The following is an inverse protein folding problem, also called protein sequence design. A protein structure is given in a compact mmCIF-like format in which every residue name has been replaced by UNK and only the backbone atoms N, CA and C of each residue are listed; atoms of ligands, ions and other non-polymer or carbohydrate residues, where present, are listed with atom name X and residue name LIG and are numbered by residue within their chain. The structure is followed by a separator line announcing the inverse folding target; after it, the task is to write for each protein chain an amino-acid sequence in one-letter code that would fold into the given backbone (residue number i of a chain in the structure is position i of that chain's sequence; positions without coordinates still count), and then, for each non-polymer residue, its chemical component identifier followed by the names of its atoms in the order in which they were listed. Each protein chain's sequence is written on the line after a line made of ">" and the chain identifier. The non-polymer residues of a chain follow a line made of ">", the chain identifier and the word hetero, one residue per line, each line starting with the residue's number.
data_IF_612160032092
#
_entry.id   IF_612160032092
#
_cell.length_a   1.000
_cell.length_b   1.000
_cell.length_c   1.000
_cell.angle_alpha   90.00
_cell.angle_beta   90.00
_cell.angle_gamma   90.00
#
_symmetry.space_group_name_H-M   'P 1'
#
loop_
_entity.id
_entity.type
_entity.pdbx_description
1 polymer ?
#
# COMPACT_ATOMS: atom_id res chain seq x y z
N UNK A 1 4.42 13.07 18.94
CA UNK A 1 5.00 11.62 18.02
C UNK A 1 5.80 11.79 16.82
N UNK A 2 6.88 11.80 16.56
CA UNK A 2 7.69 12.21 15.45
C UNK A 2 7.35 11.31 14.20
N UNK A 3 7.49 11.64 13.02
CA UNK A 3 7.05 11.12 11.55
C UNK A 3 7.82 9.54 11.40
N UNK A 4 7.21 8.74 11.30
CA UNK A 4 8.00 7.45 10.77
C UNK A 4 9.06 7.61 9.69
N UNK A 5 10.09 7.04 9.85
CA UNK A 5 11.53 7.18 8.98
C UNK A 5 11.21 6.03 7.68
N UNK A 6 11.89 6.37 6.48
CA UNK A 6 11.89 5.07 5.58
C UNK A 6 11.67 4.08 5.78
N UNK A 7 13.09 3.54 6.77
CA UNK A 7 12.84 2.00 7.04
C UNK A 7 11.72 1.73 8.15
N UNK A 8 10.92 2.42 8.60
CA UNK A 8 10.12 2.44 9.80
C UNK A 8 8.70 1.74 8.80
N UNK A 9 8.67 3.09 7.58
CA UNK A 9 7.23 2.44 6.56
C UNK A 9 7.48 1.63 5.57
N UNK A 10 8.49 1.24 5.76
CA UNK A 10 8.89 -0.46 4.76
C UNK A 10 8.36 -1.47 5.95
N UNK A 11 8.80 -1.40 7.26
CA UNK A 11 8.39 -2.28 7.74
C UNK A 11 6.76 -2.52 7.93
N UNK A 12 6.20 -1.59 7.73
CA UNK A 12 4.70 -1.39 7.65
C UNK A 12 4.34 -2.12 6.10
N UNK A 13 5.09 -2.64 5.70
CA UNK A 13 4.56 -2.76 3.87
C UNK A 13 3.86 -3.80 3.78
N UNK A 14 2.69 -4.04 3.24
CA UNK A 14 2.19 -5.48 2.30
C UNK A 14 2.81 -5.26 1.05
N UNK A 15 3.13 -6.95 0.84
CA UNK A 15 3.24 -7.36 -0.08
C UNK A 15 2.48 -8.34 -1.14
N UNK A 16 2.45 -8.33 -2.38
CA UNK A 16 1.56 -9.51 -3.52
C UNK A 16 1.34 -10.36 -2.58
N UNK A 17 2.59 -11.23 -2.22
CA UNK A 17 2.73 -12.81 -1.56
C UNK A 17 2.13 -12.43 0.16
N UNK A 18 2.29 -11.62 0.46
CA UNK A 18 1.05 -11.60 1.57
C UNK A 18 -0.34 -11.19 1.53
N UNK A 19 -0.60 -10.82 0.27
CA UNK A 19 -2.08 -10.15 0.00
C UNK A 19 -2.59 -11.78 -0.23
N UNK A 20 -1.45 -12.11 -1.06
CA UNK A 20 -2.57 -13.76 -2.06
C UNK A 20 -2.73 -14.90 -0.86
N UNK A 21 -1.75 -14.54 0.12
CA UNK A 21 -1.94 -15.46 1.33
C UNK A 21 -3.09 -14.62 2.77
N UNK A 22 -3.43 -13.91 2.61
CA UNK A 22 -4.60 -13.63 3.42
C UNK A 22 -5.64 -12.87 2.92
N UNK A 23 -5.83 -13.27 1.37
CA UNK A 23 -6.89 -12.20 0.81
C UNK A 23 -8.21 -13.05 1.35
N UNK A 24 -8.03 -14.36 1.49
CA UNK A 24 -9.26 -15.65 1.76
C UNK A 24 -9.35 -15.66 3.49
N UNK A 25 -8.35 -15.26 4.19
CA UNK A 25 -8.46 -14.77 5.65
C UNK A 25 -9.80 -14.13 5.97
N UNK A 26 -10.65 -13.95 7.28
CA UNK A 26 -11.80 -13.67 7.83
C UNK A 26 -11.44 -12.19 8.24
N UNK A 27 -10.02 -11.61 8.79
CA UNK A 27 -9.45 -10.72 9.33
C UNK A 27 -8.28 -10.14 8.25
N UNK A 28 -8.93 -10.29 6.84
CA UNK A 28 -7.77 -9.50 5.50
C UNK A 28 -8.01 -8.42 5.78
N UNK A 29 -9.51 -7.42 5.69
CA UNK A 29 -9.16 -5.75 5.97
C UNK A 29 -8.36 -5.54 6.81
N UNK A 30 -8.81 -5.91 8.26
CA UNK A 30 -8.24 -5.52 9.28
C UNK A 30 -6.54 -5.47 9.80
N UNK A 31 -5.91 -6.33 8.94
CA UNK A 31 -5.06 -6.99 8.90
C UNK A 31 -3.93 -5.48 8.06
N UNK A 32 -4.78 -5.29 6.94
CA UNK A 32 -3.78 -4.66 5.54
C UNK A 32 -4.56 -3.52 5.73
N UNK A 33 -5.46 -2.91 6.47
CA UNK A 33 -5.83 -1.53 6.48
C UNK A 33 -4.66 -0.58 7.74
N UNK A 34 -3.94 0.21 7.09
CA UNK A 34 -3.22 1.13 7.69
C UNK A 34 -1.43 0.99 7.64
N UNK A 35 -1.44 -0.34 6.80
CA UNK A 35 -0.85 -0.61 5.89
C UNK A 35 0.12 0.01 4.67
N UNK A 36 0.84 0.02 4.43
CA UNK A 36 1.98 1.26 3.36
C UNK A 36 1.82 -0.32 2.25
N UNK A 37 1.31 0.03 0.88
CA UNK A 37 1.83 -0.75 -0.14
C UNK A 37 2.04 -0.14 -1.04
N UNK A 38 3.53 -0.74 -1.81
CA UNK A 38 4.06 0.13 -3.28
C UNK A 38 2.82 -0.43 -4.40
N UNK A 39 2.36 0.63 -4.88
CA UNK A 39 1.72 0.53 -6.03
C UNK A 39 2.27 0.75 -7.80
N UNK A 40 2.18 -0.01 -8.82
CA UNK A 40 2.47 0.04 -10.01
C UNK A 40 1.78 0.98 -10.67
N UNK A 41 1.84 2.12 -10.92
CA UNK A 41 0.90 3.07 -11.39
C UNK A 41 1.08 3.22 -13.17
N UNK A 42 1.24 2.37 -13.46
CA UNK A 42 1.92 2.15 -15.35
C UNK A 42 3.51 2.66 -15.49
N UNK A 43 3.28 3.00 -16.78
CA UNK A 43 4.81 3.57 -17.56
C UNK A 43 4.79 4.61 -17.52
N UNK A 44 6.38 5.38 -17.16
CA UNK A 44 6.69 6.88 -17.10
C UNK A 44 7.37 7.40 -18.41
N UNK A 45 7.35 8.48 -18.60
CA UNK A 45 7.66 8.73 -20.38
C UNK A 45 8.88 8.41 -20.89
N UNK A 46 9.79 7.23 -19.95
CA UNK A 46 10.75 6.66 -20.36
C UNK A 46 10.72 5.20 -20.34
N UNK A 47 9.29 4.66 -20.05
CA UNK A 47 8.59 3.52 -20.80
C UNK A 47 9.21 2.56 -19.64
N UNK A 48 9.72 3.41 -18.31
CA UNK A 48 10.21 2.60 -16.93
C UNK A 48 8.70 2.50 -16.18
N UNK A 49 8.58 1.28 -15.58
CA UNK A 49 7.46 1.16 -14.88
C UNK A 49 7.44 2.37 -13.39
N UNK A 50 6.65 2.82 -12.78
CA UNK A 50 6.41 3.87 -12.22
C UNK A 50 5.64 3.08 -10.81
N UNK A 51 6.05 3.25 -9.78
CA UNK A 51 5.68 3.42 -8.28
C UNK A 51 5.43 4.37 -7.47
N UNK A 52 3.99 4.00 -6.80
CA UNK A 52 4.23 4.71 -5.78
C UNK A 52 3.72 4.37 -4.44
N UNK A 53 3.94 4.79 -3.38
CA UNK A 53 3.75 4.37 -1.88
C UNK A 53 2.38 4.38 -1.53
N UNK A 54 1.78 3.82 -1.48
CA UNK A 54 0.14 4.46 -1.13
C UNK A 54 -0.35 3.50 0.57
N UNK A 55 -1.15 4.15 1.35
CA UNK A 55 -1.37 4.47 2.43
C UNK A 55 -2.99 3.06 2.33
N UNK A 56 -3.00 1.83 2.66
CA UNK A 56 -4.41 1.19 2.20
C UNK A 56 -5.36 1.96 3.40
N UNK A 57 -6.25 2.06 3.14
CA UNK A 57 -7.64 2.81 3.81
C UNK A 57 -8.57 1.77 4.30
N UNK A 58 -8.47 0.29 3.56
CA UNK A 58 -9.44 -0.40 3.50
C UNK A 58 -9.44 -1.27 2.51
N UNK A 59 -10.52 -2.18 2.44
CA UNK A 59 -10.45 -3.11 1.31
C UNK A 59 -12.67 -3.14 0.61
N UNK A 60 -12.88 -2.80 -0.63
CA UNK A 60 -13.73 -2.97 -1.41
C UNK A 60 -14.08 -3.95 -2.39
N UNK A 61 -15.03 -4.06 -2.73
CA UNK A 61 -14.69 -4.96 -4.12
C UNK A 61 -14.92 -4.57 -5.26
N UNK A 62 -13.91 -5.00 -6.26
CA UNK A 62 -13.94 -4.62 -7.78
C UNK A 62 -14.70 -4.86 -8.82
N UNK A 63 -15.63 -4.05 -9.61
CA UNK A 63 -16.52 -4.41 -10.20
C UNK A 63 -16.45 -5.92 -11.46
N UNK A 64 -14.89 -6.37 -11.50
CA UNK A 64 -14.60 -7.41 -12.25
C UNK A 64 -14.07 -8.39 -11.82
N UNK A 65 -14.02 -9.76 -11.30
CA UNK A 65 -13.34 -10.52 -10.72
C UNK A 65 -11.93 -10.34 -11.66
N UNK A 66 -11.03 -10.82 -10.97
CA UNK A 66 -9.61 -10.58 -11.31
C UNK A 66 -8.56 -12.39 -11.47
N UNK A 67 -7.53 -12.51 -11.81
CA UNK A 67 -6.60 -13.71 -11.42
C UNK A 67 -5.98 -13.20 -10.61
N UNK A 68 -5.43 -13.54 -9.22
CA UNK A 68 -4.54 -13.35 -8.12
C UNK A 68 -3.68 -14.33 -7.10
N UNK A 69 -2.50 -14.61 -8.00
CA UNK A 69 -1.96 -15.73 -7.86
C UNK A 69 -2.71 -16.84 -8.42
N UNK A 70 -3.03 -18.24 -7.70
CA UNK A 70 -3.77 -19.03 -8.33
C UNK A 70 -4.79 -19.29 -7.63
N UNK A 71 -5.75 -18.19 -7.47
CA UNK A 71 -7.30 -17.94 -7.38
C UNK A 71 -8.02 -16.72 -8.12
N UNK A 72 -9.06 -16.72 -8.45
CA UNK A 72 -9.79 -15.31 -8.70
C UNK A 72 -10.04 -14.91 -7.37
N UNK A 73 -10.23 -13.22 -7.34
CA UNK A 73 -10.58 -12.68 -6.42
C UNK A 73 -11.46 -11.49 -7.01
N UNK A 74 -12.32 -11.03 -6.60
CA UNK A 74 -12.92 -9.73 -7.14
C UNK A 74 -12.36 -8.32 -5.65
N UNK A 75 -11.91 -8.81 -4.65
CA UNK A 75 -11.38 -7.55 -3.62
C UNK A 75 -10.37 -6.65 -3.81
N UNK A 76 -10.09 -5.76 -3.34
CA UNK A 76 -9.35 -4.78 -4.22
C UNK A 76 -8.69 -3.72 -3.27
N UNK A 77 -8.07 -3.31 -2.94
CA UNK A 77 -7.37 -2.50 -1.76
C UNK A 77 -8.08 -1.03 -1.96
N UNK A 78 -8.61 -0.32 -1.37
CA UNK A 78 -8.71 1.45 -1.31
C UNK A 78 -7.61 2.20 -0.62
N UNK A 79 -6.81 2.49 -1.74
CA UNK A 79 -5.51 3.30 -1.01
C UNK A 79 -5.30 4.98 -1.27
N UNK A 80 -4.30 5.39 -0.25
CA UNK A 80 -4.77 6.44 -0.48
C UNK A 80 -2.95 7.47 -1.06
N UNK A 81 -3.24 8.23 -1.38
CA UNK A 81 -1.43 8.94 -1.76
C UNK A 81 -2.07 10.42 -1.91
N UNK A 82 -1.56 11.35 -0.47
CA UNK A 82 -2.19 12.38 0.01
C UNK A 82 -3.95 12.16 0.07
N UNK A 83 -4.27 13.12 -0.59
CA UNK A 83 -5.82 13.15 -0.70
C UNK A 83 -6.14 12.39 -1.59
N UNK A 84 -5.75 11.82 -2.83
CA UNK A 84 -5.87 11.23 -4.28
C UNK A 84 -6.22 9.39 -3.13
N UNK A 85 -7.20 9.02 -3.55
CA UNK A 85 -8.27 8.02 -2.90
C UNK A 85 -8.57 7.02 -3.99
N UNK A 86 -7.56 5.98 -4.69
CA UNK A 86 -8.40 5.31 -5.49
C UNK A 86 -8.33 3.87 -5.31
N UNK A 87 -9.10 3.01 -5.79
CA UNK A 87 -9.43 1.30 -5.61
C UNK A 87 -8.21 0.53 -7.07
N UNK A 88 -7.54 -0.18 -6.39
CA UNK A 88 -6.67 -1.10 -7.09
C UNK A 88 -6.82 -2.57 -6.48
N UNK A 89 -6.71 -2.99 -7.96
CA UNK A 89 -6.19 -4.32 -7.50
C UNK A 89 -5.07 -4.74 -6.91
N UNK A 90 -4.70 -6.36 -6.09
CA UNK A 90 -4.08 -6.79 -5.42
C UNK A 90 -2.76 -7.31 -6.15
N UNK A 91 -3.12 -7.72 -7.49
CA UNK A 91 -2.32 -8.19 -8.69
C UNK A 91 -1.07 -7.14 -8.81
N UNK A 92 -1.52 -5.96 -8.98
CA UNK A 92 -0.41 -4.76 -9.20
C UNK A 92 -0.01 -3.99 -8.18
N UNK A 93 0.18 -4.61 -6.88
CA UNK A 93 0.99 -4.52 -5.84
C UNK A 93 2.33 -5.12 -6.06
N UNK A 94 3.28 -4.57 -5.78
CA UNK A 94 4.49 -4.93 -5.95
C UNK A 94 5.30 -5.92 -4.39
N UNK A 95 6.01 -7.06 -5.06
CA UNK A 95 7.02 -7.88 -3.54
C UNK A 95 8.06 -6.73 -3.39
N UNK A 96 8.59 -5.52 -4.30
CA UNK A 96 9.82 -5.17 -3.73
C UNK A 96 9.42 -4.11 -2.88
N UNK A 97 10.96 -3.87 -2.37
CA UNK A 97 11.02 -2.64 -1.36
C UNK A 97 10.51 -1.55 -1.83
N UNK A 98 10.26 -0.34 -1.05
CA UNK A 98 10.39 1.09 -1.31
C UNK A 98 11.82 1.20 -1.60
N UNK A 99 11.72 2.70 -2.35
CA UNK A 99 12.76 3.54 -3.15
C UNK A 99 12.77 4.65 -2.13
N UNK A 100 14.03 5.41 -1.84
CA UNK A 100 14.10 6.61 -1.42
C UNK A 100 13.17 7.62 -2.22
N UNK A 101 13.57 7.21 -3.59
CA UNK A 101 12.89 8.69 -4.63
C UNK A 101 11.17 8.39 -4.66
N UNK A 102 10.65 7.08 -4.06
CA UNK A 102 9.22 6.90 -3.72
C UNK A 102 8.83 7.11 -2.91
N UNK A 103 9.56 7.62 -1.69
CA UNK A 103 9.35 8.02 0.19
C UNK A 103 9.21 9.37 -0.20
N UNK A 104 10.07 10.08 -1.11
CA UNK A 104 10.87 11.34 -1.00
C UNK A 104 9.42 12.63 -1.37
N UNK A 105 9.06 11.41 -2.59
CA UNK A 105 7.56 11.91 -3.12
C UNK A 105 6.31 11.81 -2.40
N UNK A 106 6.37 10.70 -1.68
CA UNK A 106 5.30 10.36 -0.99
C UNK A 106 4.92 11.55 0.21
N UNK A 107 6.22 11.69 0.88
CA UNK A 107 6.60 12.76 1.94
C UNK A 107 5.90 14.39 0.86
N UNK A 108 6.55 14.45 0.25
CA UNK A 108 6.40 16.07 -0.59
C UNK A 108 5.41 15.51 -0.86
N UNK A 109 4.25 15.32 -1.57
CA UNK A 109 2.75 15.20 -1.37
C UNK A 109 2.14 15.31 -0.43
N UNK A 110 2.24 14.14 0.77
CA UNK A 110 1.72 14.89 2.12
C UNK A 110 1.44 16.12 2.40
N UNK A 111 2.87 16.50 2.57
CA UNK A 111 3.73 18.05 2.98
C UNK A 111 3.20 19.33 2.16
N UNK A 112 2.71 18.70 0.82
CA UNK A 112 2.09 20.32 0.21
C UNK A 112 0.59 20.21 0.60
N UNK A 113 -0.09 18.86 0.64
CA UNK A 113 -1.64 19.11 0.51
C UNK A 113 -2.05 18.88 1.83
N UNK A 114 -1.01 18.84 2.70
CA UNK A 114 -1.55 19.19 3.85
C UNK A 114 -2.04 18.20 5.05
N UNK A 115 -1.82 16.80 4.70
CA UNK A 115 -1.94 15.36 4.79
C UNK A 115 -1.40 15.21 6.14
N UNK A 116 -1.90 14.21 6.67
CA UNK A 116 -1.14 13.75 8.14
C UNK A 116 -0.23 12.49 7.73
N UNK A 117 0.77 12.64 8.29
CA UNK A 117 2.00 11.57 8.28
C UNK A 117 1.97 10.30 9.02
N UNK A 118 2.08 9.72 9.00
CA UNK A 118 2.01 8.06 10.18
C UNK A 118 3.54 8.26 10.82
N UNK A 119 2.34 8.18 11.80
CA UNK A 119 3.91 8.50 12.85
C UNK A 119 4.65 6.94 13.47
N UNK A 120 6.11 6.81 14.02
CA UNK A 120 6.77 5.44 14.27
C UNK A 120 6.05 4.92 15.27
N UNK A 121 5.07 5.44 16.05
CA UNK A 121 4.02 4.67 16.98
C UNK A 121 2.64 3.58 15.45
N UNK A 122 2.35 4.61 14.93
CA UNK A 122 1.07 3.88 14.54
C UNK A 122 1.80 2.44 13.46
N UNK A 123 3.20 3.17 12.45
CA UNK A 123 3.51 2.11 12.28
C UNK A 123 4.30 0.89 12.67
N UNK A 124 4.83 1.07 13.59
CA UNK A 124 5.13 0.08 14.68
C UNK A 124 3.95 -1.05 15.27
N UNK A 125 2.71 -0.63 15.53
CA UNK A 125 1.75 -0.54 15.68
C UNK A 125 1.09 -1.90 14.60
N UNK A 126 1.74 -1.19 13.41
CA UNK A 126 0.85 -1.88 12.25
C UNK A 126 1.57 -2.71 11.82
N UNK A 127 3.22 -2.79 11.91
CA UNK A 127 3.74 -3.92 11.89
C UNK A 127 4.00 -5.15 12.86
N UNK A 128 3.26 -4.93 13.86
CA UNK A 128 2.95 -6.03 15.39
C UNK A 128 1.58 -6.55 14.62
N UNK A 129 0.57 -6.11 13.92
CA UNK A 129 -0.27 -6.90 13.59
C UNK A 129 0.29 -7.59 12.35
N UNK A 130 1.35 -8.17 11.53
CA UNK A 130 1.93 -8.84 10.86
C UNK A 130 2.59 -10.37 11.54
N UNK A 131 3.03 -10.39 12.74
CA UNK A 131 3.67 -10.98 13.38
C UNK A 131 2.73 -11.82 13.85
#
# INVERSE_FOLDING_TARGET
>A
QRPATFEELGEARITRDMLEKWAHAPFFEQAVTGAFARIGIGQGPDGQMVYRICCVQGVEEYPRPYQFGNTTTNLALRCSHGKAIKLFRMDIVSNGAFTQREYDRYMGTLHHERQNIATSTDVQRKRDDFE
#
